data_IF_681954473025
#
_entry.id   IF_681954473025
#
_cell.length_a   1.000
_cell.length_b   1.000
_cell.length_c   1.000
_cell.angle_alpha   90.00
_cell.angle_beta   90.00
_cell.angle_gamma   90.00
#
_symmetry.space_group_name_H-M   'P 1'
#
loop_
_entity.id
_entity.type
_entity.pdbx_description
1 polymer ?
#
# COMPACT_ATOMS: atom_id res chain seq x y z
N UNK A 1 8.40 -9.83 5.96
CA UNK A 1 7.40 -9.67 5.35
C UNK A 1 7.06 -8.38 4.30
N UNK A 2 6.15 -8.51 4.04
CA UNK A 2 5.99 -7.45 2.76
C UNK A 2 4.21 -6.94 3.14
N UNK A 3 4.70 -5.81 2.92
CA UNK A 3 3.55 -4.55 3.54
C UNK A 3 2.78 -4.35 1.78
N UNK A 4 1.91 -4.64 1.71
CA UNK A 4 1.47 -3.82 0.16
C UNK A 4 0.26 -3.11 0.60
N UNK A 5 0.08 -1.89 0.02
CA UNK A 5 -0.55 -0.22 0.16
C UNK A 5 -1.30 -0.55 -0.73
N UNK A 6 -2.83 -0.58 -1.01
CA UNK A 6 -3.46 0.35 -2.64
C UNK A 6 -4.49 0.93 -1.58
N UNK A 7 -5.30 1.59 -2.57
CA UNK A 7 -6.18 2.57 -2.16
C UNK A 7 -7.96 1.80 -2.29
N UNK A 8 -7.83 0.70 -2.98
CA UNK A 8 -8.78 -0.42 -2.63
C UNK A 8 -8.31 -2.11 -3.24
N UNK A 9 -9.36 -2.35 -4.36
CA UNK A 9 -8.38 -3.85 -4.80
C UNK A 9 -7.68 -3.78 -5.81
N UNK A 10 -7.91 -2.78 -6.30
CA UNK A 10 -7.10 -2.56 -7.71
C UNK A 10 -5.53 -3.40 -7.40
N UNK A 11 -4.70 -2.79 -6.99
CA UNK A 11 -3.51 -3.50 -6.58
C UNK A 11 -3.78 -4.93 -6.51
N UNK A 12 -4.27 -5.96 -6.19
CA UNK A 12 -4.85 -7.17 -6.03
C UNK A 12 -3.95 -7.95 -7.44
N UNK A 13 -3.77 -7.70 -8.43
CA UNK A 13 -2.95 -7.55 -9.70
C UNK A 13 -1.38 -7.81 -9.36
N UNK A 14 -1.05 -6.78 -8.53
CA UNK A 14 0.27 -6.55 -7.96
C UNK A 14 0.70 -7.80 -6.95
N UNK A 15 -0.20 -7.81 -5.87
CA UNK A 15 -0.46 -8.49 -5.06
C UNK A 15 -0.20 -10.26 -5.39
N UNK A 16 -1.01 -10.99 -6.56
CA UNK A 16 -0.70 -11.74 -7.06
C UNK A 16 0.61 -12.18 -7.49
N UNK A 17 1.03 -10.72 -8.21
CA UNK A 17 2.20 -10.89 -9.10
C UNK A 17 3.10 -11.16 -8.43
N UNK A 18 3.49 -10.81 -6.84
CA UNK A 18 4.46 -11.14 -5.66
C UNK A 18 3.88 -12.28 -5.12
N UNK A 19 2.92 -12.75 -4.91
CA UNK A 19 3.10 -14.38 -4.48
C UNK A 19 2.98 -15.09 -5.60
N UNK A 20 3.54 -15.21 -6.46
CA UNK A 20 3.67 -15.90 -7.52
C UNK A 20 5.35 -15.99 -7.73
N UNK A 21 5.84 -14.96 -7.50
CA UNK A 21 7.48 -15.19 -7.89
C UNK A 21 8.26 -15.35 -5.92
N UNK A 22 7.16 -15.08 -5.27
CA UNK A 22 8.09 -14.92 -3.35
C UNK A 22 6.84 -15.59 -2.94
N UNK A 23 6.80 -17.14 -3.66
CA UNK A 23 5.09 -17.83 -2.52
C UNK A 23 5.60 -18.10 -0.90
N UNK A 24 7.00 -17.89 -0.30
CA UNK A 24 7.16 -18.04 0.90
C UNK A 24 7.53 -17.01 1.73
N UNK A 25 6.87 -15.77 0.83
CA UNK A 25 6.96 -14.68 1.67
C UNK A 25 5.52 -13.91 2.52
N UNK A 26 5.99 -14.05 3.60
CA UNK A 26 4.30 -13.37 4.19
C UNK A 26 4.76 -12.43 3.95
N UNK A 27 2.87 -11.61 3.86
CA UNK A 27 2.61 -10.32 3.04
C UNK A 27 1.16 -10.10 4.20
N UNK A 28 0.93 -9.01 4.32
CA UNK A 28 -0.28 -8.27 4.38
C UNK A 28 -0.75 -7.28 3.51
N UNK A 29 -1.64 -7.48 3.21
CA UNK A 29 -2.33 -6.65 1.75
C UNK A 29 -3.53 -5.32 2.80
N UNK A 30 -3.14 -4.37 2.49
CA UNK A 30 -3.59 -3.26 3.18
C UNK A 30 -4.81 -2.26 2.19
N UNK A 31 -5.91 -2.30 1.81
CA UNK A 31 -6.91 -1.67 1.18
C UNK A 31 -7.27 -0.44 1.77
N UNK A 32 -7.06 0.70 1.96
CA UNK A 32 -7.40 2.15 2.23
C UNK A 32 -8.82 2.46 2.48
N UNK A 33 -9.84 1.81 2.02
CA UNK A 33 -10.92 2.32 1.32
C UNK A 33 -11.48 3.42 2.25
N UNK A 34 -11.39 3.51 3.72
CA UNK A 34 -12.00 4.98 4.50
C UNK A 34 -11.13 6.10 3.66
N UNK A 35 -9.91 6.06 3.47
CA UNK A 35 -9.65 7.45 2.70
C UNK A 35 -9.68 7.41 1.41
N UNK A 36 -10.40 6.07 0.58
CA UNK A 36 -10.65 6.25 -1.11
C UNK A 36 -11.75 7.78 -1.38
N UNK A 37 -11.57 8.22 -1.90
CA UNK A 37 -10.49 8.19 -3.27
C UNK A 37 -9.14 8.87 -2.89
N UNK A 38 -8.46 8.71 -3.52
CA UNK A 38 -6.95 9.33 -3.12
C UNK A 38 -6.75 10.60 -4.53
N UNK A 39 -7.18 10.13 -5.09
CA UNK A 39 -6.86 11.32 -6.71
C UNK A 39 -7.45 12.52 -6.40
N UNK A 40 -8.78 13.18 -5.32
CA UNK A 40 -8.99 14.26 -4.93
C UNK A 40 -8.43 14.74 -3.84
N UNK A 41 -7.06 14.08 -3.34
CA UNK A 41 -6.53 14.74 -2.21
C UNK A 41 -5.30 15.35 -2.65
N UNK A 42 -4.34 16.02 -1.69
CA UNK A 42 -3.16 16.81 -1.83
C UNK A 42 -1.97 15.72 -1.83
N UNK A 43 -0.71 15.79 -2.12
CA UNK A 43 0.37 15.26 -1.97
C UNK A 43 0.56 15.31 -0.67
N UNK A 44 0.51 16.47 -0.09
CA UNK A 44 0.82 16.66 1.78
C UNK A 44 0.05 15.37 2.70
N UNK A 45 -1.83 15.73 2.38
CA UNK A 45 -2.71 14.90 3.02
C UNK A 45 -2.20 13.27 2.83
N UNK A 46 -2.24 13.30 1.53
CA UNK A 46 -1.69 11.56 0.93
C UNK A 46 -0.87 11.12 1.80
N UNK A 47 0.69 11.84 2.10
CA UNK A 47 1.60 11.41 2.56
C UNK A 47 1.82 11.47 3.85
N UNK A 48 1.22 12.32 4.95
CA UNK A 48 0.43 12.27 5.89
C UNK A 48 -0.22 11.25 6.58
N UNK A 49 -1.51 10.58 5.19
CA UNK A 49 -1.64 9.17 5.75
C UNK A 49 -0.97 8.00 5.13
N UNK A 50 -0.02 7.71 4.34
CA UNK A 50 1.04 7.25 4.14
C UNK A 50 1.64 6.61 5.28
N UNK A 51 2.56 7.75 5.74
CA UNK A 51 3.08 7.38 7.21
C UNK A 51 2.31 6.58 8.42
N UNK A 52 1.37 7.12 8.85
CA UNK A 52 0.35 6.39 9.55
C UNK A 52 -0.12 4.79 9.17
N UNK A 53 0.20 4.39 8.03
CA UNK A 53 -0.29 3.13 7.55
C UNK A 53 1.30 2.36 7.65
N UNK A 54 2.36 3.20 7.35
CA UNK A 54 3.64 2.23 7.19
C UNK A 54 3.92 2.48 8.83
N UNK A 55 4.06 3.17 9.55
CA UNK A 55 3.88 2.92 11.14
C UNK A 55 2.92 1.85 10.90
N UNK A 56 2.17 1.68 11.09
CA UNK A 56 1.36 0.72 11.35
C UNK A 56 1.76 -0.97 10.91
N UNK A 57 2.24 -0.73 9.52
CA UNK A 57 3.11 -2.19 8.96
C UNK A 57 4.26 -2.49 9.80
N UNK A 58 5.04 -1.52 9.91
CA UNK A 58 6.17 -1.48 10.80
C UNK A 58 6.28 -2.34 12.28
N UNK A 59 5.30 -1.46 12.74
CA UNK A 59 4.69 -2.23 13.78
C UNK A 59 4.14 -3.88 13.79
N UNK A 60 3.77 -4.08 13.33
CA UNK A 60 3.63 -5.34 12.41
C UNK A 60 4.91 -6.06 12.00
N UNK A 61 6.27 -6.02 11.49
CA UNK A 61 7.41 -6.54 11.21
C UNK A 61 7.39 -6.45 9.71
N UNK A 62 6.46 -5.64 9.12
CA UNK A 62 6.64 -5.32 7.83
C UNK A 62 8.35 -4.98 7.29
N UNK A 63 9.17 -5.81 6.67
CA UNK A 63 10.52 -4.97 6.37
C UNK A 63 11.10 -4.15 5.07
N UNK A 64 8.98 -4.77 4.04
CA UNK A 64 9.21 -4.01 2.64
C UNK A 64 8.23 -3.44 2.81
N UNK A 65 7.53 -2.41 2.22
CA UNK A 65 6.45 -2.03 1.76
C UNK A 65 6.67 -1.13 0.52
N UNK A 66 5.07 -1.84 -0.75
CA UNK A 66 4.89 -2.02 -1.81
C UNK A 66 4.05 -1.36 -1.74
N UNK A 67 3.84 0.24 -2.59
CA UNK A 67 2.67 0.73 -2.97
C UNK A 67 2.49 0.27 -3.85
N UNK A 68 0.87 -0.44 -4.22
CA UNK A 68 0.06 -0.96 -5.46
C UNK A 68 -0.98 0.32 -6.27
N UNK A 69 -0.95 1.36 -5.92
CA UNK A 69 -1.80 1.82 -5.89
C UNK A 69 -1.15 3.00 -7.08
N UNK A 70 -1.56 3.17 -7.99
CA UNK A 70 -1.01 4.17 -9.30
C UNK A 70 -1.48 5.53 -8.99
N UNK A 71 -2.37 5.79 -8.03
CA UNK A 71 -3.12 7.33 -7.74
C UNK A 71 -2.09 7.58 -6.91
N UNK A 72 -1.68 6.81 -5.68
CA UNK A 72 -0.90 6.99 -4.49
C UNK A 72 0.69 7.79 -5.11
N UNK A 73 1.06 6.58 -6.03
CA UNK A 73 2.50 7.26 -6.78
C UNK A 73 2.36 7.99 -7.95
N UNK A 74 1.28 8.17 -8.57
CA UNK A 74 1.33 9.37 -9.60
C UNK A 74 1.85 11.09 -8.67
N UNK A 75 0.54 10.94 -7.18
CA UNK A 75 0.22 12.11 -6.64
C UNK A 75 1.45 12.65 -5.54
N UNK A 76 2.14 11.24 -5.13
CA UNK A 76 2.68 11.79 -3.88
C UNK A 76 4.14 11.11 -4.09
N UNK A 77 4.58 10.19 -5.07
CA UNK A 77 5.90 9.44 -4.93
C UNK A 77 6.35 9.88 -6.02
#
# INVERSE_FOLDING_TARGET
>A
MIGIIDSGLGGLSIARAIWQKLPGQATIYLADHEFFPYGNKTAEVINQRLIKIVDWLIAKNCRLVVIACNTITATAI
#
